data_IF_382226554373
#
_entry.id   IF_382226554373
#
_cell.length_a   1.000
_cell.length_b   1.000
_cell.length_c   1.000
_cell.angle_alpha   90.00
_cell.angle_beta   90.00
_cell.angle_gamma   90.00
#
_symmetry.space_group_name_H-M   'P 1'
#
loop_
_entity.id
_entity.type
_entity.pdbx_description
1 polymer ?
#
# COMPACT_ATOMS: atom_id res chain seq x y z
N UNK A 1 -97.96 -119.70 -28.60
CA UNK A 1 -99.17 -119.45 -29.11
C UNK A 1 -99.19 -120.42 -30.11
N UNK A 2 -100.44 -120.77 -30.05
CA UNK A 2 -101.58 -121.73 -30.71
C UNK A 2 -101.04 -121.22 -32.04
N UNK A 3 -100.41 -122.31 -32.56
CA UNK A 3 -100.78 -122.62 -34.46
C UNK A 3 -101.41 -124.46 -34.34
N UNK A 4 -102.60 -124.06 -34.74
CA UNK A 4 -103.56 -125.38 -35.55
C UNK A 4 -102.68 -126.18 -36.35
N UNK A 5 -102.75 -127.86 -36.27
CA UNK A 5 -102.02 -128.72 -36.75
C UNK A 5 -102.14 -128.74 -38.45
N UNK A 6 -101.69 -128.04 -39.01
CA UNK A 6 -101.48 -128.18 -40.53
C UNK A 6 -102.31 -129.49 -40.80
N UNK A 7 -103.36 -129.31 -41.20
CA UNK A 7 -103.63 -131.27 -42.24
C UNK A 7 -102.68 -130.99 -43.44
N UNK A 8 -102.10 -132.38 -43.99
CA UNK A 8 -101.29 -132.95 -44.95
C UNK A 8 -99.87 -132.97 -44.11
N UNK A 9 -99.71 -133.39 -43.03
CA UNK A 9 -98.10 -134.27 -43.03
C UNK A 9 -98.98 -135.70 -43.28
N UNK A 10 -98.41 -136.45 -44.60
CA UNK A 10 -98.75 -137.45 -45.03
C UNK A 10 -98.36 -138.68 -43.84
N UNK A 11 -99.26 -139.44 -43.49
CA UNK A 11 -98.45 -140.32 -42.28
C UNK A 11 -97.66 -141.61 -43.22
N UNK A 12 -96.62 -141.24 -43.02
CA UNK A 12 -95.10 -142.25 -43.83
C UNK A 12 -95.55 -143.06 -43.61
N UNK A 13 -95.85 -143.71 -42.51
CA UNK A 13 -96.29 -145.11 -42.01
C UNK A 13 -97.24 -145.61 -42.08
N UNK A 14 -98.32 -145.48 -41.96
CA UNK A 14 -99.55 -145.27 -43.15
C UNK A 14 -99.25 -146.24 -44.70
N UNK A 15 -98.23 -144.74 -45.70
CA UNK A 15 -97.16 -145.05 -46.42
C UNK A 15 -96.94 -146.23 -46.63
N UNK A 16 -95.62 -146.56 -45.71
CA UNK A 16 -94.63 -147.57 -45.46
C UNK A 16 -94.99 -149.01 -45.09
N UNK A 17 -96.47 -149.11 -44.38
CA UNK A 17 -97.22 -150.41 -44.46
C UNK A 17 -97.45 -151.04 -45.79
N UNK A 18 -98.39 -149.84 -46.67
CA UNK A 18 -99.43 -150.10 -47.72
C UNK A 18 -98.05 -150.84 -48.78
N UNK A 19 -96.99 -149.88 -49.05
CA UNK A 19 -95.59 -150.48 -49.47
C UNK A 19 -94.99 -151.90 -49.00
N UNK A 20 -95.33 -152.17 -48.04
CA UNK A 20 -94.44 -153.43 -47.88
C UNK A 20 -95.71 -154.48 -48.09
N UNK A 21 -97.43 -154.14 -47.90
CA UNK A 21 -97.90 -155.18 -48.00
C UNK A 21 -98.07 -155.51 -49.72
N UNK A 22 -97.86 -154.15 -49.99
CA UNK A 22 -98.09 -154.41 -51.85
C UNK A 22 -96.41 -155.18 -52.30
N UNK A 23 -95.38 -155.22 -51.57
CA UNK A 23 -94.60 -155.90 -52.07
C UNK A 23 -94.32 -157.11 -51.76
N UNK A 24 -95.04 -157.79 -50.77
CA UNK A 24 -95.09 -158.86 -50.11
C UNK A 24 -96.66 -159.49 -50.90
N UNK A 25 -97.88 -158.80 -51.23
CA UNK A 25 -98.32 -159.36 -52.52
C UNK A 25 -97.83 -159.97 -54.43
N UNK A 26 -96.85 -158.71 -54.20
CA UNK A 26 -96.18 -158.81 -55.63
C UNK A 26 -95.37 -160.10 -55.39
N UNK A 27 -94.48 -161.09 -54.14
CA UNK A 27 -93.79 -161.94 -54.18
C UNK A 27 -94.11 -163.02 -54.54
N UNK A 28 -96.00 -163.27 -54.11
CA UNK A 28 -96.90 -164.64 -54.35
C UNK A 28 -97.17 -164.96 -55.58
N UNK A 29 -96.88 -164.12 -56.76
CA UNK A 29 -96.97 -164.33 -58.21
C UNK A 29 -95.58 -164.61 -58.61
N UNK A 30 -94.57 -164.96 -58.48
CA UNK A 30 -93.36 -165.18 -59.36
C UNK A 30 -93.06 -166.43 -59.53
N UNK A 31 -94.49 -167.60 -58.99
CA UNK A 31 -94.15 -169.50 -59.15
C UNK A 31 -95.08 -169.86 -60.09
N UNK A 32 -95.85 -169.21 -60.98
CA UNK A 32 -96.65 -169.54 -61.67
C UNK A 32 -95.89 -169.96 -63.24
N UNK A 33 -96.15 -171.25 -64.02
CA UNK A 33 -95.89 -171.72 -65.28
C UNK A 33 -97.00 -170.64 -66.68
N UNK A 34 -95.79 -170.84 -67.35
CA UNK A 34 -96.33 -169.31 -68.24
C UNK A 34 -97.60 -169.66 -68.91
N UNK A 35 -98.23 -168.73 -67.98
CA UNK A 35 -99.31 -168.22 -69.05
C UNK A 35 -99.59 -166.57 -69.93
N UNK A 36 -99.65 -167.47 -71.30
CA UNK A 36 -99.78 -166.24 -72.29
C UNK A 36 -101.05 -165.74 -72.39
N UNK A 37 -101.50 -165.25 -71.01
CA UNK A 37 -102.91 -164.32 -71.19
C UNK A 37 -102.69 -162.70 -71.04
N UNK A 38 -103.21 -161.86 -72.08
CA UNK A 38 -102.96 -161.02 -72.43
C UNK A 38 -103.18 -159.95 -71.13
N UNK A 39 -104.20 -160.53 -70.02
CA UNK A 39 -104.73 -159.67 -69.52
C UNK A 39 -103.43 -159.54 -68.15
N UNK A 40 -102.41 -160.04 -68.41
CA UNK A 40 -101.82 -160.65 -67.19
C UNK A 40 -100.24 -159.95 -67.61
N UNK A 41 -100.33 -160.01 -69.07
CA UNK A 41 -98.99 -159.65 -69.54
C UNK A 41 -99.02 -157.64 -69.25
N UNK A 42 -100.54 -157.60 -69.63
CA UNK A 42 -100.83 -156.05 -69.32
C UNK A 42 -100.53 -155.69 -67.97
N UNK A 43 -101.18 -156.35 -66.83
CA UNK A 43 -101.02 -155.82 -65.71
C UNK A 43 -99.51 -155.75 -65.31
N UNK A 44 -98.55 -156.53 -65.85
CA UNK A 44 -97.24 -157.03 -65.25
C UNK A 44 -96.44 -155.46 -65.66
N UNK A 45 -96.99 -155.14 -67.49
CA UNK A 45 -96.83 -153.54 -67.92
C UNK A 45 -96.22 -152.60 -67.18
N UNK A 46 -98.10 -152.68 -66.73
CA UNK A 46 -98.83 -151.12 -65.87
C UNK A 46 -97.39 -151.56 -64.05
N UNK A 47 -97.21 -152.33 -63.77
CA UNK A 47 -96.61 -152.38 -62.86
C UNK A 47 -95.12 -152.36 -62.68
N UNK A 48 -94.33 -152.35 -64.12
CA UNK A 48 -93.36 -151.87 -64.25
C UNK A 48 -93.23 -150.44 -64.40
N UNK A 49 -94.09 -149.78 -65.46
CA UNK A 49 -94.49 -148.40 -65.28
C UNK A 49 -94.94 -147.65 -63.82
N UNK A 50 -95.40 -148.18 -63.13
CA UNK A 50 -95.46 -147.78 -61.46
C UNK A 50 -94.56 -147.95 -60.80
N UNK A 51 -93.12 -148.61 -61.17
CA UNK A 51 -92.22 -148.79 -60.45
C UNK A 51 -91.03 -148.19 -60.81
N UNK A 52 -90.84 -147.67 -62.22
CA UNK A 52 -90.59 -146.52 -62.57
C UNK A 52 -91.30 -145.12 -62.01
N UNK A 53 -92.24 -145.17 -62.01
CA UNK A 53 -92.68 -143.96 -61.41
C UNK A 53 -92.51 -143.64 -60.26
N UNK A 54 -92.50 -144.82 -59.26
CA UNK A 54 -91.65 -145.01 -58.01
C UNK A 54 -90.28 -144.42 -58.08
N UNK A 55 -89.33 -145.22 -58.70
CA UNK A 55 -88.17 -144.61 -58.86
C UNK A 55 -87.88 -142.85 -59.24
N UNK A 56 -88.47 -142.48 -60.26
CA UNK A 56 -88.67 -141.04 -60.53
C UNK A 56 -88.86 -140.47 -59.47
N UNK A 57 -89.89 -140.34 -58.67
CA UNK A 57 -90.62 -139.75 -58.08
C UNK A 57 -89.19 -139.76 -56.43
N UNK A 58 -88.63 -141.23 -56.23
CA UNK A 58 -87.86 -140.38 -55.27
C UNK A 58 -86.65 -140.16 -55.57
N UNK A 59 -86.40 -140.14 -57.09
CA UNK A 59 -84.93 -139.54 -57.45
C UNK A 59 -85.41 -137.84 -57.34
N UNK A 60 -86.65 -137.48 -57.83
CA UNK A 60 -87.34 -136.16 -57.50
C UNK A 60 -87.20 -135.66 -55.83
N UNK A 61 -87.90 -136.41 -55.00
CA UNK A 61 -87.52 -135.98 -53.65
C UNK A 61 -85.89 -135.76 -53.30
N UNK A 62 -85.29 -136.52 -53.70
CA UNK A 62 -84.06 -136.45 -53.26
C UNK A 62 -83.09 -135.74 -53.67
N UNK A 63 -83.72 -135.27 -54.80
CA UNK A 63 -83.34 -133.98 -55.65
C UNK A 63 -83.74 -132.42 -54.77
N UNK A 64 -85.23 -132.56 -54.25
CA UNK A 64 -85.43 -131.45 -54.21
C UNK A 64 -84.99 -131.27 -52.24
N UNK A 65 -84.97 -132.25 -51.79
CA UNK A 65 -84.68 -131.99 -50.30
C UNK A 65 -83.22 -131.70 -50.14
N UNK A 66 -82.40 -132.15 -51.18
CA UNK A 66 -80.64 -131.63 -51.19
C UNK A 66 -80.82 -130.66 -52.06
N UNK A 67 -81.50 -129.82 -52.43
CA UNK A 67 -81.62 -128.58 -53.55
C UNK A 67 -81.78 -127.40 -52.05
N UNK A 68 -82.72 -127.82 -51.32
CA UNK A 68 -83.54 -127.39 -50.38
C UNK A 68 -82.18 -127.16 -48.89
N UNK A 69 -81.39 -128.46 -48.68
CA UNK A 69 -80.90 -127.95 -47.65
C UNK A 69 -79.85 -127.35 -48.46
N UNK A 70 -79.23 -127.33 -49.63
CA UNK A 70 -78.37 -126.69 -49.64
C UNK A 70 -78.57 -124.97 -50.01
N UNK A 71 -79.94 -124.98 -50.31
CA UNK A 71 -80.31 -123.12 -50.48
C UNK A 71 -80.45 -122.37 -48.88
N UNK A 72 -80.58 -123.61 -48.08
CA UNK A 72 -80.88 -123.08 -46.71
C UNK A 72 -79.36 -122.82 -45.83
N UNK A 73 -78.57 -123.75 -46.19
CA UNK A 73 -76.78 -124.14 -45.75
C UNK A 73 -76.57 -122.56 -46.32
N UNK A 74 -76.46 -122.24 -47.10
CA UNK A 74 -75.98 -120.97 -48.82
C UNK A 74 -76.64 -119.81 -47.67
N UNK A 75 -77.91 -119.78 -47.35
CA UNK A 75 -78.64 -118.67 -47.04
C UNK A 75 -77.90 -118.29 -45.23
N UNK A 76 -77.56 -119.42 -44.94
CA UNK A 76 -77.09 -119.71 -43.58
C UNK A 76 -75.70 -119.13 -43.12
N UNK A 77 -74.55 -119.86 -44.16
CA UNK A 77 -73.71 -119.08 -44.20
C UNK A 77 -73.09 -117.74 -44.46
N UNK A 78 -74.23 -117.18 -45.44
CA UNK A 78 -74.10 -116.38 -46.10
C UNK A 78 -74.43 -115.07 -45.25
N UNK A 79 -75.41 -115.22 -44.29
CA UNK A 79 -75.87 -114.37 -43.20
C UNK A 79 -74.98 -114.34 -42.31
N UNK A 80 -74.57 -115.22 -41.86
CA UNK A 80 -73.45 -115.39 -40.33
C UNK A 80 -71.86 -114.87 -41.13
N UNK A 81 -71.69 -114.90 -42.35
CA UNK A 81 -70.47 -114.34 -43.04
C UNK A 81 -70.58 -113.10 -42.93
N UNK A 82 -72.06 -112.34 -43.37
CA UNK A 82 -72.41 -111.01 -43.46
C UNK A 82 -72.38 -110.06 -42.47
N UNK A 83 -72.89 -110.65 -41.03
CA UNK A 83 -73.34 -110.44 -39.58
C UNK A 83 -71.97 -110.58 -38.95
N UNK A 84 -71.07 -111.18 -39.35
CA UNK A 84 -69.41 -111.43 -38.83
C UNK A 84 -68.68 -110.26 -39.07
N UNK A 85 -68.44 -109.91 -40.63
CA UNK A 85 -67.54 -109.31 -41.49
C UNK A 85 -67.74 -108.14 -41.56
N UNK A 86 -69.31 -107.45 -41.53
CA UNK A 86 -69.41 -106.12 -41.88
C UNK A 86 -69.19 -105.31 -40.64
N UNK A 87 -69.33 -105.81 -39.05
CA UNK A 87 -68.99 -104.69 -38.13
C UNK A 87 -67.10 -104.97 -38.18
N UNK A 88 -66.90 -105.98 -38.46
CA UNK A 88 -65.43 -106.09 -38.39
C UNK A 88 -65.44 -104.56 -39.57
N UNK A 89 -65.62 -104.51 -40.83
CA UNK A 89 -65.11 -103.56 -41.87
C UNK A 89 -65.30 -102.16 -41.43
N UNK A 90 -66.60 -101.86 -40.78
CA UNK A 90 -66.75 -100.72 -40.03
C UNK A 90 -66.09 -100.48 -39.14
N UNK A 91 -65.60 -101.32 -38.38
CA UNK A 91 -64.94 -101.12 -37.19
C UNK A 91 -63.18 -100.86 -37.55
N UNK A 92 -62.76 -101.31 -38.99
CA UNK A 92 -61.30 -101.11 -39.33
C UNK A 92 -61.63 -99.87 -40.10
N UNK A 93 -62.95 -99.41 -40.57
CA UNK A 93 -63.20 -98.00 -41.20
C UNK A 93 -62.87 -96.58 -40.26
N UNK A 94 -63.15 -97.22 -39.05
CA UNK A 94 -63.53 -96.14 -37.95
C UNK A 94 -62.12 -95.90 -37.31
N UNK A 95 -61.41 -97.02 -37.22
CA UNK A 95 -60.11 -97.08 -36.72
C UNK A 95 -58.93 -96.31 -37.57
N UNK A 96 -59.12 -96.48 -39.22
CA UNK A 96 -58.64 -95.63 -40.03
C UNK A 96 -58.94 -94.20 -40.35
N UNK A 97 -60.31 -93.86 -40.20
CA UNK A 97 -60.60 -92.63 -39.62
C UNK A 97 -59.81 -91.56 -38.86
N UNK A 98 -60.01 -92.35 -37.67
CA UNK A 98 -59.30 -91.47 -36.17
C UNK A 98 -58.27 -91.91 -36.11
N UNK A 99 -56.93 -92.90 -36.55
CA UNK A 99 -55.67 -92.59 -37.05
C UNK A 99 -55.31 -91.51 -37.81
N UNK A 100 -56.18 -91.46 -39.06
CA UNK A 100 -55.50 -90.21 -39.79
C UNK A 100 -55.69 -89.37 -39.22
N UNK A 101 -57.10 -88.62 -38.37
CA UNK A 101 -57.41 -87.94 -37.86
C UNK A 101 -55.77 -87.45 -36.98
N UNK A 102 -55.50 -88.36 -35.99
CA UNK A 102 -54.19 -88.77 -35.02
C UNK A 102 -53.20 -88.12 -36.09
N UNK A 103 -52.64 -88.75 -37.34
CA UNK A 103 -51.95 -88.21 -37.79
C UNK A 103 -51.54 -86.51 -38.38
N UNK A 104 -52.85 -86.17 -38.53
CA UNK A 104 -53.07 -84.85 -38.95
C UNK A 104 -52.43 -84.37 -37.68
N UNK A 105 -53.12 -84.25 -37.02
CA UNK A 105 -53.30 -83.04 -35.59
C UNK A 105 -51.76 -83.66 -34.86
N UNK A 106 -51.00 -84.55 -35.35
CA UNK A 106 -49.49 -84.45 -34.97
C UNK A 106 -48.62 -83.97 -36.07
N UNK A 107 -49.02 -83.86 -37.23
CA UNK A 107 -48.71 -83.27 -38.02
C UNK A 107 -48.83 -81.51 -37.66
N UNK A 108 -49.87 -81.39 -37.28
CA UNK A 108 -50.10 -79.77 -36.94
C UNK A 108 -49.34 -79.07 -35.94
N UNK A 109 -49.18 -80.20 -34.65
CA UNK A 109 -48.39 -79.87 -33.63
C UNK A 109 -47.01 -79.91 -33.99
N UNK A 110 -46.21 -80.81 -34.73
CA UNK A 110 -45.07 -80.73 -34.91
C UNK A 110 -44.41 -79.60 -35.81
N UNK A 111 -45.54 -79.17 -37.02
CA UNK A 111 -44.91 -77.65 -37.62
C UNK A 111 -45.26 -76.78 -37.00
N UNK A 112 -46.21 -76.79 -35.86
CA UNK A 112 -46.12 -75.68 -34.49
C UNK A 112 -45.42 -75.33 -33.53
N UNK A 113 -44.33 -76.88 -33.36
CA UNK A 113 -43.07 -76.43 -32.77
C UNK A 113 -41.93 -75.98 -33.56
N UNK A 114 -41.67 -76.60 -34.97
CA UNK A 114 -40.80 -76.33 -35.81
C UNK A 114 -41.23 -74.50 -35.72
N UNK A 115 -42.24 -74.10 -36.39
CA UNK A 115 -42.37 -72.57 -36.31
C UNK A 115 -42.12 -71.93 -34.73
N UNK A 116 -42.52 -72.40 -33.74
CA UNK A 116 -41.67 -71.66 -32.22
C UNK A 116 -40.67 -71.81 -31.86
N UNK A 117 -39.67 -73.10 -32.53
CA UNK A 117 -38.39 -73.18 -32.71
C UNK A 117 -37.54 -72.18 -33.38
N UNK A 118 -38.23 -71.42 -34.40
CA UNK A 118 -37.61 -70.92 -35.47
C UNK A 118 -37.83 -69.54 -34.45
N UNK A 119 -39.06 -68.86 -34.30
CA UNK A 119 -39.24 -67.68 -33.14
C UNK A 119 -37.74 -67.57 -31.86
N UNK A 120 -37.93 -68.45 -31.41
CA UNK A 120 -36.94 -68.46 -30.54
C UNK A 120 -35.71 -68.50 -30.89
N UNK A 121 -35.14 -69.36 -32.07
CA UNK A 121 -33.57 -68.96 -32.14
C UNK A 121 -33.24 -67.41 -33.40
N UNK A 122 -34.58 -66.97 -33.71
CA UNK A 122 -34.36 -65.67 -34.10
C UNK A 122 -34.14 -64.93 -32.69
N UNK A 123 -34.98 -64.67 -31.91
CA UNK A 123 -35.08 -64.09 -30.55
C UNK A 123 -33.38 -64.39 -29.77
N UNK A 124 -33.06 -65.70 -29.81
CA UNK A 124 -31.60 -65.64 -29.41
C UNK A 124 -30.44 -64.97 -30.00
N UNK A 125 -31.23 -64.40 -31.41
CA UNK A 125 -29.91 -64.42 -32.01
C UNK A 125 -30.07 -62.54 -31.98
N UNK A 126 -30.88 -62.29 -31.57
CA UNK A 126 -31.45 -60.72 -31.70
C UNK A 126 -30.36 -60.20 -30.02
N UNK A 127 -30.92 -61.13 -28.94
CA UNK A 127 -29.99 -60.83 -27.76
C UNK A 127 -28.74 -61.17 -28.02
N UNK A 128 -28.15 -62.24 -28.78
CA UNK A 128 -26.69 -62.32 -28.78
C UNK A 128 -26.28 -60.82 -28.92
N UNK A 129 -26.88 -60.63 -29.91
CA UNK A 129 -26.33 -59.37 -31.07
C UNK A 129 -26.28 -58.04 -29.67
N UNK A 130 -27.32 -57.98 -29.07
CA UNK A 130 -28.03 -57.13 -28.39
C UNK A 130 -26.51 -56.81 -27.09
N UNK A 131 -26.29 -58.44 -26.77
CA UNK A 131 -25.29 -58.10 -25.09
C UNK A 131 -24.05 -57.77 -26.18
N UNK A 132 -23.27 -58.32 -27.42
CA UNK A 132 -22.30 -57.85 -28.07
C UNK A 132 -22.20 -56.46 -28.04
N UNK A 133 -23.52 -55.43 -28.16
CA UNK A 133 -23.38 -54.03 -28.15
C UNK A 133 -23.36 -53.81 -26.67
N UNK A 134 -23.66 -54.06 -25.85
CA UNK A 134 -23.72 -53.81 -24.44
C UNK A 134 -22.04 -54.46 -24.19
N UNK A 135 -21.11 -54.95 -24.86
CA UNK A 135 -20.18 -55.09 -24.16
C UNK A 135 -19.26 -54.17 -24.95
N UNK A 136 -19.57 -53.69 -26.25
CA UNK A 136 -18.60 -52.71 -26.91
C UNK A 136 -18.88 -51.31 -26.16
N UNK A 137 -20.47 -50.68 -25.83
CA UNK A 137 -20.54 -49.79 -24.80
C UNK A 137 -20.03 -49.77 -23.66
N UNK A 138 -19.67 -50.90 -23.17
CA UNK A 138 -19.06 -50.71 -21.59
C UNK A 138 -17.42 -50.83 -21.97
N UNK A 139 -16.89 -51.38 -22.94
CA UNK A 139 -15.50 -50.91 -23.28
C UNK A 139 -15.21 -50.21 -23.56
N UNK A 140 -15.89 -49.27 -24.29
CA UNK A 140 -15.87 -47.78 -24.35
C UNK A 140 -16.33 -46.74 -23.37
N UNK A 141 -17.23 -46.55 -22.40
CA UNK A 141 -17.49 -46.19 -21.37
C UNK A 141 -16.25 -46.32 -20.13
N UNK A 142 -15.31 -47.78 -20.22
CA UNK A 142 -14.41 -47.95 -19.46
C UNK A 142 -13.06 -47.12 -19.59
N UNK A 143 -12.77 -46.91 -21.33
CA UNK A 143 -11.73 -46.43 -21.84
C UNK A 143 -11.85 -44.67 -21.51
N UNK A 144 -13.06 -44.51 -21.86
CA UNK A 144 -13.63 -43.04 -21.33
C UNK A 144 -12.95 -42.57 -19.99
N UNK A 145 -13.81 -43.17 -19.42
CA UNK A 145 -13.49 -43.41 -17.80
C UNK A 145 -12.53 -43.03 -17.38
N UNK A 146 -11.36 -43.88 -18.05
CA UNK A 146 -9.79 -44.08 -17.63
C UNK A 146 -9.11 -42.80 -18.26
N UNK A 147 -9.37 -42.08 -19.29
CA UNK A 147 -8.72 -41.02 -19.67
C UNK A 147 -9.42 -39.83 -18.59
N UNK A 148 -11.17 -39.72 -18.43
CA UNK A 148 -11.08 -38.99 -17.48
C UNK A 148 -10.19 -38.40 -16.23
N UNK A 149 -10.22 -39.96 -15.63
CA UNK A 149 -9.74 -40.37 -14.12
C UNK A 149 -8.06 -39.99 -14.50
N UNK A 150 -7.48 -39.80 -15.63
CA UNK A 150 -6.07 -39.86 -15.64
C UNK A 150 -5.82 -38.25 -16.04
N UNK A 151 -6.58 -37.41 -16.79
CA UNK A 151 -6.56 -36.21 -16.74
C UNK A 151 -6.95 -35.59 -15.35
N UNK A 152 -7.93 -35.82 -14.60
CA UNK A 152 -8.46 -35.17 -13.26
C UNK A 152 -7.08 -35.58 -12.75
N UNK A 153 -6.50 -36.49 -12.46
CA UNK A 153 -5.00 -36.81 -11.90
C UNK A 153 -3.97 -36.11 -12.13
N UNK A 154 -3.87 -36.13 -13.26
CA UNK A 154 -2.68 -35.17 -13.91
C UNK A 154 -2.86 -33.00 -13.62
N UNK A 155 -4.04 -32.75 -13.54
CA UNK A 155 -4.42 -31.49 -13.05
C UNK A 155 -4.72 -31.27 -11.45
N UNK A 156 -4.58 -32.67 -11.24
CA UNK A 156 -4.63 -32.46 -9.58
C UNK A 156 -2.74 -32.42 -8.99
N UNK A 157 -2.04 -32.93 -9.65
CA UNK A 157 -0.60 -32.77 -9.28
C UNK A 157 0.19 -31.14 -9.96
N UNK A 158 -0.56 -30.89 -11.09
CA UNK A 158 -0.03 -29.63 -11.52
C UNK A 158 -1.11 -28.85 -10.74
N UNK A 159 -2.30 -28.82 -9.87
CA UNK A 159 -2.23 -27.20 -8.73
C UNK A 159 -2.11 -27.90 -7.80
N UNK A 160 -1.47 -29.31 -7.22
CA UNK A 160 -0.65 -29.46 -6.12
C UNK A 160 1.20 -28.67 -6.49
N UNK A 161 1.61 -28.87 -7.63
CA UNK A 161 3.02 -28.16 -7.68
C UNK A 161 2.97 -26.33 -7.82
N UNK A 162 1.94 -26.39 -8.43
CA UNK A 162 1.42 -24.60 -8.31
C UNK A 162 1.50 -24.08 -7.01
N UNK A 163 0.69 -24.95 -6.17
CA UNK A 163 0.28 -24.41 -4.72
C UNK A 163 1.39 -24.15 -3.87
N UNK A 164 2.76 -25.51 -4.21
CA UNK A 164 4.36 -25.63 -3.58
C UNK A 164 5.04 -24.52 -3.69
N UNK A 165 4.93 -23.74 -5.24
CA UNK A 165 5.20 -22.94 -5.63
C UNK A 165 5.34 -21.40 -5.00
N UNK A 166 3.33 -21.33 -4.80
CA UNK A 166 3.09 -19.72 -4.42
C UNK A 166 3.56 -19.98 -2.59
N UNK A 167 3.48 -21.07 -1.77
CA UNK A 167 3.74 -21.12 -0.41
C UNK A 167 5.66 -20.89 -0.64
N UNK A 168 5.91 -21.33 -1.45
CA UNK A 168 8.05 -20.83 -1.52
C UNK A 168 8.00 -19.41 -1.61
N UNK A 169 6.96 -18.67 -2.95
CA UNK A 169 7.39 -17.62 -3.14
C UNK A 169 6.67 -16.24 -1.77
N UNK A 170 5.68 -17.08 -1.17
CA UNK A 170 5.24 -15.94 -0.16
C UNK A 170 5.95 -16.07 1.33
N UNK A 171 6.70 -17.16 1.33
CA UNK A 171 7.84 -17.11 2.12
C UNK A 171 8.99 -16.35 2.07
N UNK A 172 9.52 -16.33 0.81
CA UNK A 172 10.27 -15.47 0.83
C UNK A 172 10.07 -13.81 0.46
N UNK A 173 9.00 -13.72 -0.17
CA UNK A 173 8.21 -12.13 -0.05
C UNK A 173 8.14 -11.86 1.65
N UNK A 174 7.85 -12.69 2.41
CA UNK A 174 7.62 -12.57 4.23
C UNK A 174 9.29 -12.97 4.53
N UNK A 175 10.02 -13.34 4.07
CA UNK A 175 11.44 -12.74 4.52
C UNK A 175 12.07 -11.65 4.50
N UNK A 176 12.26 -11.37 2.95
CA UNK A 176 12.20 -9.95 2.57
C UNK A 176 11.98 -8.54 2.88
N UNK A 177 10.25 -9.21 3.11
CA UNK A 177 9.36 -7.76 3.88
C UNK A 177 9.75 -7.82 5.25
N UNK A 178 10.04 -8.57 5.94
CA UNK A 178 10.74 -8.75 7.34
C UNK A 178 12.21 -8.17 7.14
N UNK A 179 12.93 -8.43 6.37
CA UNK A 179 14.61 -7.79 5.82
C UNK A 179 14.39 -6.05 5.96
N UNK A 180 13.36 -5.94 4.95
CA UNK A 180 13.24 -4.14 4.90
C UNK A 180 12.73 -3.51 5.84
N UNK A 181 11.81 -3.97 6.86
CA UNK A 181 11.11 -3.58 7.50
C UNK A 181 12.38 -2.85 8.71
N UNK A 182 13.25 -4.29 9.17
CA UNK A 182 14.10 -3.99 10.29
C UNK A 182 15.31 -3.18 9.45
N UNK A 183 15.50 -2.79 8.34
CA UNK A 183 16.42 -1.98 8.12
C UNK A 183 16.16 -0.73 8.09
N UNK A 184 14.84 -0.71 7.41
CA UNK A 184 14.02 1.05 7.52
C UNK A 184 13.78 1.29 9.34
N UNK A 185 13.88 0.39 10.24
CA UNK A 185 13.57 1.01 11.57
C UNK A 185 14.71 1.08 12.50
N UNK A 186 15.91 0.58 11.51
CA UNK A 186 17.31 0.69 12.64
C UNK A 186 17.91 2.30 11.59
N UNK A 187 17.57 2.40 10.32
CA UNK A 187 17.52 3.77 9.86
C UNK A 187 16.81 4.65 10.73
N UNK A 188 15.18 4.29 11.18
CA UNK A 188 14.84 5.53 11.78
C UNK A 188 15.62 5.77 12.99
N UNK A 189 15.99 5.08 14.21
CA UNK A 189 16.74 5.00 14.82
C UNK A 189 18.06 5.77 15.01
N UNK A 190 18.43 5.63 13.76
CA UNK A 190 19.73 6.28 13.32
C UNK A 190 19.53 7.48 13.20
N UNK A 191 18.47 8.17 12.72
CA UNK A 191 18.01 9.53 12.54
C UNK A 191 17.59 10.31 13.91
N UNK A 192 16.61 9.11 14.31
CA UNK A 192 16.11 10.12 15.68
C UNK A 192 17.31 10.10 16.68
N UNK A 193 18.57 9.10 16.85
CA UNK A 193 19.85 9.61 17.20
C UNK A 193 20.99 10.80 16.72
N UNK A 194 20.90 11.02 15.72
CA UNK A 194 21.72 12.18 14.94
C UNK A 194 20.83 12.99 15.19
N UNK A 195 19.13 13.03 15.13
CA UNK A 195 18.62 14.29 15.81
C UNK A 195 19.00 14.79 17.16
N UNK A 196 18.51 13.58 17.98
CA UNK A 196 19.04 14.29 19.47
C UNK A 196 20.40 14.70 19.29
N UNK A 197 21.57 14.22 18.81
CA UNK A 197 22.79 15.42 18.53
C UNK A 197 22.84 16.26 18.72
N UNK A 198 22.28 16.03 17.32
CA UNK A 198 22.01 17.88 16.69
C UNK A 198 21.57 18.82 17.56
N UNK A 199 20.38 18.31 18.10
CA UNK A 199 19.49 19.23 19.30
C UNK A 199 20.73 19.53 20.23
N UNK A 200 21.46 18.40 20.65
CA UNK A 200 22.23 18.87 21.74
C UNK A 200 23.48 19.86 21.59
N UNK A 201 23.72 19.65 20.43
CA UNK A 201 25.03 20.33 19.71
C UNK A 201 24.20 21.81 19.87
N UNK A 202 23.59 22.04 18.90
CA UNK A 202 22.89 23.15 19.04
C UNK A 202 22.56 23.83 19.94
N UNK A 203 21.96 23.32 21.47
CA UNK A 203 21.76 23.79 22.65
C UNK A 203 22.90 24.48 22.95
N UNK A 204 24.29 23.84 22.86
CA UNK A 204 25.18 23.99 23.21
C UNK A 204 25.61 25.64 22.65
N UNK A 205 25.67 25.13 21.51
CA UNK A 205 25.87 26.91 20.96
C UNK A 205 24.94 27.77 20.92
N UNK A 206 23.84 27.90 21.16
CA UNK A 206 22.99 28.95 21.55
C UNK A 206 23.28 29.50 22.75
N UNK A 207 23.49 28.64 23.86
CA UNK A 207 24.38 29.06 25.15
C UNK A 207 25.06 29.49 25.24
N UNK A 208 26.52 29.68 24.24
CA UNK A 208 27.55 29.99 24.36
C UNK A 208 27.96 30.78 23.72
N UNK A 209 27.06 31.67 22.48
CA UNK A 209 26.21 32.63 22.12
C UNK A 209 25.53 33.70 22.93
N UNK A 210 24.78 32.65 23.40
CA UNK A 210 24.19 33.67 24.33
C UNK A 210 25.10 34.18 26.07
N UNK A 211 26.19 33.59 26.14
CA UNK A 211 27.24 33.71 27.26
C UNK A 211 28.41 35.25 26.66
N UNK A 212 28.33 34.75 25.29
CA UNK A 212 29.33 35.75 24.89
C UNK A 212 28.53 36.89 24.71
N UNK A 213 27.61 37.34 24.43
CA UNK A 213 26.99 38.45 24.13
C UNK A 213 26.39 38.92 25.52
N UNK A 214 26.35 37.95 26.46
CA UNK A 214 26.11 38.72 28.18
C UNK A 214 27.83 39.69 28.27
N UNK A 215 29.09 38.93 27.72
CA UNK A 215 30.09 39.18 28.06
C UNK A 215 30.59 40.65 27.55
N UNK A 216 30.08 40.59 26.03
CA UNK A 216 30.09 41.61 25.34
C UNK A 216 29.19 42.88 25.62
N UNK A 217 27.71 42.82 26.49
CA UNK A 217 27.39 43.51 27.19
C UNK A 217 27.98 44.11 28.53
N UNK A 218 28.77 43.28 28.86
CA UNK A 218 29.42 43.93 30.18
C UNK A 218 30.30 44.46 29.78
N UNK A 219 31.55 44.34 28.81
CA UNK A 219 32.39 44.95 28.25
C UNK A 219 32.10 46.29 27.68
N UNK A 220 30.88 46.60 27.04
CA UNK A 220 30.48 47.76 26.64
C UNK A 220 29.76 48.62 27.56
N UNK A 221 29.62 48.77 29.30
CA UNK A 221 29.20 49.11 30.06
C UNK A 221 30.61 50.22 30.23
N UNK A 222 31.91 49.59 30.50
CA UNK A 222 32.84 50.70 30.69
C UNK A 222 33.34 51.37 29.52
N UNK A 223 33.13 51.12 28.22
CA UNK A 223 33.17 51.87 27.30
C UNK A 223 32.32 53.31 27.41
N UNK A 224 31.28 52.58 27.68
CA UNK A 224 29.91 53.59 28.15
C UNK A 224 30.29 54.72 28.57
N UNK A 225 30.55 54.52 29.71
CA UNK A 225 31.06 55.11 30.97
C UNK A 225 32.45 56.26 31.06
N UNK A 226 33.51 55.64 30.13
CA UNK A 226 34.58 55.83 29.50
C UNK A 226 33.97 57.02 28.56
N UNK A 227 33.41 56.98 27.93
CA UNK A 227 32.88 58.10 26.63
C UNK A 227 32.13 58.95 27.36
N UNK A 228 31.42 58.69 28.77
CA UNK A 228 30.93 59.93 29.69
C UNK A 228 32.11 60.74 29.96
N UNK A 229 33.25 60.00 30.75
CA UNK A 229 34.21 60.54 31.42
C UNK A 229 34.76 61.33 30.64
N UNK A 230 35.32 61.15 29.42
CA UNK A 230 35.97 61.99 27.83
C UNK A 230 35.34 63.06 28.21
N UNK A 231 33.80 63.12 27.88
CA UNK A 231 32.52 64.15 27.35
C UNK A 231 33.19 65.05 29.06
N UNK A 232 32.97 64.87 29.83
CA UNK A 232 33.00 65.79 31.52
C UNK A 232 34.16 66.10 31.28
N UNK A 233 35.49 65.76 31.06
CA UNK A 233 36.73 66.18 31.16
C UNK A 233 37.39 67.30 29.61
N UNK A 234 36.19 66.59 28.54
CA UNK A 234 36.38 67.54 27.36
C UNK A 234 35.44 68.86 27.70
N UNK A 235 34.58 68.69 28.46
CA UNK A 235 33.59 70.34 28.91
C UNK A 235 34.36 71.01 29.51
N UNK A 236 35.64 70.27 30.50
CA UNK A 236 36.36 70.94 31.42
C UNK A 236 37.45 71.49 30.92
N UNK A 237 37.81 70.72 29.90
CA UNK A 237 39.09 71.72 28.83
C UNK A 237 38.51 72.80 28.61
N UNK A 238 36.92 72.67 27.69
CA UNK A 238 36.48 73.86 27.48
C UNK A 238 36.18 75.12 28.32
N UNK A 239 36.15 75.04 29.22
CA UNK A 239 35.89 75.77 30.75
C UNK A 239 37.30 76.38 30.46
N UNK A 240 38.25 75.26 30.99
CA UNK A 240 39.74 76.02 31.57
C UNK A 240 39.94 76.99 30.01
N UNK A 241 40.17 76.68 28.74
CA UNK A 241 40.01 77.49 27.84
C UNK A 241 39.55 78.50 27.74
N UNK A 242 38.19 78.94 28.27
CA UNK A 242 37.27 79.62 28.42
C UNK A 242 38.50 80.84 29.42
N UNK A 243 38.83 80.13 30.71
CA UNK A 243 39.50 80.91 31.67
C UNK A 243 40.80 81.32 31.19
N UNK A 244 42.08 80.99 30.45
CA UNK A 244 43.00 81.11 29.75
C UNK A 244 42.96 82.62 28.76
N UNK A 245 41.38 82.86 28.70
CA UNK A 245 41.32 83.30 27.01
C UNK A 245 40.77 84.86 27.86
N UNK A 246 40.02 84.30 28.83
CA UNK A 246 39.86 85.69 30.14
C UNK A 246 41.03 86.10 30.05
N UNK A 247 41.90 85.61 30.91
CA UNK A 247 42.98 86.17 31.33
C UNK A 247 44.11 86.31 30.79
N UNK A 248 44.17 86.51 29.71
CA UNK A 248 45.39 86.58 28.37
C UNK A 248 44.36 88.19 28.26
N UNK A 249 43.25 88.26 28.19
CA UNK A 249 42.10 89.69 27.78
C UNK A 249 42.75 90.82 28.84
N UNK A 250 42.85 89.97 30.49
CA UNK A 250 43.21 90.98 31.39
C UNK A 250 44.78 91.20 31.04
N UNK A 251 45.66 90.51 31.29
CA UNK A 251 47.00 90.63 31.19
C UNK A 251 47.22 91.57 29.74
N UNK A 252 46.45 91.51 28.99
CA UNK A 252 46.72 92.46 28.01
C UNK A 252 46.09 93.61 28.16
N UNK A 253 45.04 93.71 28.71
CA UNK A 253 44.53 95.44 29.50
C UNK A 253 45.58 95.66 30.75
N UNK A 254 46.23 95.01 31.56
CA UNK A 254 47.16 95.83 32.16
C UNK A 254 48.66 96.18 31.40
N UNK A 255 49.53 95.50 30.85
CA UNK A 255 49.82 95.50 29.89
C UNK A 255 49.87 96.78 29.00
N UNK A 256 48.35 97.30 28.33
CA UNK A 256 48.39 98.54 27.83
C UNK A 256 48.19 99.92 29.22
N UNK A 257 47.62 99.63 30.02
CA UNK A 257 47.62 100.88 31.54
C UNK A 257 49.54 100.72 31.82
N UNK A 258 50.04 99.76 31.44
CA UNK A 258 51.75 99.95 31.98
C UNK A 258 52.20 100.89 30.77
N UNK A 259 51.96 100.27 29.50
CA UNK A 259 52.56 101.58 28.62
C UNK A 259 52.06 103.30 28.37
N UNK A 260 50.39 103.07 29.20
CA UNK A 260 50.43 104.46 29.30
C UNK A 260 50.63 105.39 30.43
N UNK A 261 51.18 104.46 31.52
CA UNK A 261 51.58 105.49 32.76
C UNK A 261 53.34 105.55 32.61
N UNK A 262 54.01 104.48 31.57
CA UNK A 262 55.18 104.89 31.46
C UNK A 262 55.63 105.92 30.32
N UNK A 263 54.81 106.26 29.28
CA UNK A 263 54.53 107.53 28.77
C UNK A 263 54.45 108.73 29.34
N UNK A 264 53.68 108.70 30.19
CA UNK A 264 53.34 110.13 31.11
C UNK A 264 54.60 110.67 32.27
N UNK A 265 55.44 109.67 32.32
CA UNK A 265 56.62 109.85 33.30
C UNK A 265 57.61 110.77 32.47
N UNK A 266 57.63 110.02 31.28
CA UNK A 266 59.03 110.51 30.50
C UNK A 266 58.99 112.31 30.13
N UNK A 267 57.87 111.97 29.87
CA UNK A 267 57.79 114.08 29.24
C UNK A 267 57.88 114.91 30.23
N UNK A 268 57.48 114.59 31.33
CA UNK A 268 57.80 115.64 32.61
C UNK A 268 58.92 116.17 32.92
N UNK A 269 60.16 115.15 32.75
CA UNK A 269 61.43 114.91 33.19
C UNK A 269 62.12 116.32 31.69
N UNK A 270 62.24 115.40 30.83
CA UNK A 270 62.57 116.13 29.62
C UNK A 270 62.21 117.85 29.40
N UNK A 271 60.75 118.20 29.67
CA UNK A 271 60.70 119.41 29.68
C UNK A 271 61.15 120.23 30.92
N UNK A 272 60.96 119.37 32.07
CA UNK A 272 61.22 120.48 32.79
C UNK A 272 62.99 120.74 33.22
N UNK A 273 63.54 119.89 32.76
CA UNK A 273 65.31 120.08 32.27
C UNK A 273 65.84 121.10 31.36
N UNK A 274 65.36 121.25 30.47
CA UNK A 274 65.31 122.57 29.76
C UNK A 274 64.69 123.84 30.30
N UNK A 275 63.08 123.40 30.69
CA UNK A 275 62.96 125.14 31.60
C UNK A 275 64.41 125.46 32.38
N UNK A 276 65.00 124.54 33.60
CA UNK A 276 65.87 125.09 33.88
C UNK A 276 67.00 125.38 33.50
N UNK A 277 67.56 125.01 32.39
CA UNK A 277 68.65 125.02 31.91
C UNK A 277 68.36 126.70 30.86
N UNK A 278 67.32 127.38 30.82
CA UNK A 278 67.33 128.47 30.48
C UNK A 278 67.23 129.35 31.67
N UNK A 279 66.65 128.73 32.55
CA UNK A 279 66.23 129.70 33.65
C UNK A 279 67.81 130.14 34.32
N UNK A 280 68.32 129.17 34.39
CA UNK A 280 70.23 128.75 34.79
C UNK A 280 70.87 129.88 34.34
N UNK A 281 70.93 130.07 32.56
CA UNK A 281 71.38 130.77 31.64
C UNK A 281 70.95 132.55 32.07
N UNK A 282 69.57 132.50 32.48
CA UNK A 282 69.49 133.97 32.97
C UNK A 282 69.93 134.82 33.66
N UNK A 283 70.13 133.96 34.61
CA UNK A 283 70.44 133.83 35.96
C UNK A 283 72.31 134.31 36.30
N UNK A 284 72.68 133.98 35.32
CA UNK A 284 74.06 134.16 35.48
C UNK A 284 73.91 135.63 35.23
N UNK A 285 75.39 136.49 35.79
CA UNK A 285 75.79 137.71 35.80
C UNK A 285 74.56 138.58 36.23
N UNK A 286 73.20 138.15 36.84
CA UNK A 286 72.12 138.96 37.08
C UNK A 286 71.86 138.46 38.89
N UNK A 287 72.18 140.18 39.24
CA UNK A 287 71.13 139.59 40.88
C UNK A 287 70.27 138.98 41.04
N UNK A 288 69.39 139.47 40.16
CA UNK A 288 67.70 139.03 40.32
C UNK A 288 67.63 137.62 40.05
N UNK A 289 67.13 136.35 40.72
CA UNK A 289 66.73 135.07 40.12
C UNK A 289 65.59 134.59 39.54
N UNK A 290 65.48 133.78 38.32
CA UNK A 290 64.36 133.60 38.13
C UNK A 290 64.34 132.60 38.56
N UNK A 291 63.22 131.79 38.98
CA UNK A 291 62.78 130.10 40.47
C UNK A 291 63.80 129.23 38.84
N UNK A 292 64.10 128.56 39.46
CA UNK A 292 63.96 127.08 38.26
C UNK A 292 62.62 126.34 39.11
N UNK A 293 62.58 125.09 38.02
CA UNK A 293 61.33 124.12 37.78
C UNK A 293 61.75 122.91 39.33
N UNK A 294 60.99 122.40 39.50
CA UNK A 294 61.28 121.00 40.01
C UNK A 294 61.16 119.60 38.95
N UNK A 295 62.20 119.21 38.96
CA UNK A 295 62.12 117.78 38.00
C UNK A 295 61.45 117.05 38.75
N UNK A 296 60.80 117.09 39.57
CA UNK A 296 59.62 116.05 40.70
C UNK A 296 58.23 116.77 40.26
N UNK A 297 58.05 117.66 40.26
CA UNK A 297 56.49 118.61 40.27
C UNK A 297 56.45 119.39 38.64
N UNK A 298 57.63 119.48 38.07
CA UNK A 298 57.29 120.22 36.65
C UNK A 298 57.08 121.76 37.37
N UNK A 299 57.29 122.11 38.05
CA UNK A 299 56.63 123.64 38.68
C UNK A 299 57.65 124.17 39.05
N UNK A 300 56.91 125.76 39.21
CA UNK A 300 58.30 126.52 39.67
C UNK A 300 58.77 126.01 41.07
N UNK A 301 60.12 126.17 41.81
CA UNK A 301 60.36 125.86 43.32
C UNK A 301 60.05 126.66 43.98
N UNK A 302 59.58 125.88 44.88
CA UNK A 302 58.60 127.04 45.66
C UNK A 302 59.15 127.40 46.71
N UNK A 303 59.51 129.19 47.16
CA UNK A 303 60.49 129.50 47.64
C UNK A 303 62.04 129.96 47.25
N UNK A 304 62.06 130.11 46.14
CA UNK A 304 63.04 129.70 45.55
C UNK A 304 63.88 131.10 45.86
N UNK A 305 64.88 131.23 46.05
CA UNK A 305 65.92 132.32 46.39
C UNK A 305 65.75 133.69 45.64
N UNK A 306 65.27 134.61 45.56
CA UNK A 306 64.92 135.91 44.24
C UNK A 306 66.06 136.47 43.67
N UNK A 307 67.38 136.63 44.26
CA UNK A 307 68.82 136.98 44.50
C UNK A 307 69.89 136.48 44.96
N UNK A 308 70.91 136.79 44.21
CA UNK A 308 71.90 136.34 44.15
C UNK A 308 73.12 136.28 45.63
N UNK A 309 72.47 137.33 46.32
CA UNK A 309 72.87 137.69 47.76
C UNK A 309 72.06 136.99 48.50
N UNK A 310 70.38 136.73 48.75
CA UNK A 310 69.89 135.57 49.17
C UNK A 310 70.22 134.28 48.53
N UNK A 311 70.28 133.76 47.76
CA UNK A 311 71.54 132.59 47.85
C UNK A 311 72.53 132.05 49.14
N UNK A 312 73.23 133.32 48.69
CA UNK A 312 74.51 133.29 49.75
C UNK A 312 74.25 132.65 51.35
N UNK A 313 72.82 133.91 51.58
CA UNK A 313 72.23 133.98 53.34
C UNK A 313 71.80 132.41 53.16
N UNK A 314 71.24 131.72 52.50
CA UNK A 314 70.04 130.17 52.46
C UNK A 314 71.12 129.22 53.93
N UNK A 315 70.22 129.07 54.72
CA UNK A 315 70.13 127.75 56.12
C UNK A 315 69.99 126.37 54.90
N UNK A 316 71.20 125.54 55.36
CA UNK A 316 71.44 124.10 54.86
C UNK A 316 69.96 123.63 54.75
N UNK A 317 68.84 123.59 55.36
CA UNK A 317 67.73 122.62 55.03
C UNK A 317 67.20 123.38 53.79
N UNK A 318 67.13 124.89 53.93
CA UNK A 318 66.78 125.44 52.31
C UNK A 318 67.29 124.98 51.26
N UNK A 319 68.49 124.77 51.47
CA UNK A 319 69.47 124.14 50.40
C UNK A 319 69.16 122.84 50.01
N UNK A 320 69.34 122.18 50.80
CA UNK A 320 69.01 120.68 50.54
C UNK A 320 67.40 120.53 50.01
N UNK A 321 66.46 120.98 50.48
CA UNK A 321 65.47 121.24 49.57
C UNK A 321 64.98 121.60 48.24
N UNK A 322 66.07 122.68 47.64
CA UNK A 322 66.29 123.11 46.50
C UNK A 322 66.73 122.26 45.86
N UNK A 323 68.15 121.39 46.26
CA UNK A 323 68.45 120.74 45.68
C UNK A 323 67.89 119.15 45.34
N UNK A 324 66.88 118.61 46.30
CA UNK A 324 66.56 117.32 46.25
C UNK A 324 65.46 117.93 44.66
N UNK A 325 64.61 118.93 44.90
CA UNK A 325 63.90 119.21 43.66
C UNK A 325 64.42 119.95 42.96
N UNK A 326 65.45 120.57 42.25
CA UNK A 326 66.08 120.05 41.15
C UNK A 326 67.08 118.61 40.88
N UNK A 327 66.50 117.75 41.39
CA UNK A 327 67.35 116.54 41.25
C UNK A 327 69.05 116.23 41.26
N UNK A 328 69.41 117.18 42.47
CA UNK A 328 70.87 116.83 42.50
C UNK A 328 70.78 115.94 43.52
N UNK A 329 71.73 114.85 42.95
CA UNK A 329 71.43 113.76 43.78
C UNK A 329 72.39 113.32 45.25
N UNK A 330 73.09 114.62 45.49
CA UNK A 330 73.61 114.87 46.71
C UNK A 330 72.80 115.71 47.56
N UNK A 331 71.45 115.72 47.34
CA UNK A 331 70.32 116.75 48.30
C UNK A 331 70.86 116.55 49.55
N UNK A 332 70.82 114.92 49.96
CA UNK A 332 70.61 114.34 51.12
C UNK A 332 71.47 115.12 52.87
N UNK A 333 70.97 115.16 53.41
CA UNK A 333 71.81 115.84 54.87
C UNK A 333 73.43 115.71 54.95
N UNK A 334 73.57 114.35 55.00
CA UNK A 334 74.75 113.72 54.90
C UNK A 334 75.79 114.19 53.92
N UNK A 335 74.71 114.41 52.38
CA UNK A 335 75.93 114.86 51.18
C UNK A 335 76.75 115.95 51.34
N UNK A 336 77.50 115.90 52.14
CA UNK A 336 78.73 117.11 51.99
C UNK A 336 78.71 118.27 52.84
N UNK A 337 79.40 119.19 53.12
CA UNK A 337 79.44 120.47 53.83
C UNK A 337 78.16 121.73 53.54
N UNK A 338 77.66 122.10 54.49
CA UNK A 338 76.69 123.32 54.16
C UNK A 338 77.25 124.47 52.71
N UNK A 339 78.62 124.31 52.86
CA UNK A 339 79.40 125.29 52.33
C UNK A 339 79.06 124.44 50.69
N UNK A 340 79.46 123.52 50.85
CA UNK A 340 79.77 122.48 49.21
C UNK A 340 78.32 122.64 48.75
N UNK A 341 77.33 122.35 49.73
CA UNK A 341 76.11 122.12 49.16
C UNK A 341 75.37 123.66 48.80
N UNK A 342 75.96 124.79 49.33
CA UNK A 342 75.61 125.69 48.69
C UNK A 342 76.39 126.41 47.41
N UNK A 343 77.57 125.96 47.22
CA UNK A 343 78.02 126.13 46.16
C UNK A 343 77.40 125.17 45.03
N UNK A 344 76.90 124.40 45.08
CA UNK A 344 76.36 123.31 44.20
C UNK A 344 75.25 123.90 43.97
N UNK A 345 74.41 124.71 44.75
CA UNK A 345 72.96 125.12 44.53
C UNK A 345 73.29 126.29 43.79
N UNK A 346 74.51 127.51 43.76
CA UNK A 346 74.58 128.30 43.43
C UNK A 346 75.09 128.21 42.07
N UNK A 347 75.80 126.96 41.69
CA UNK A 347 76.38 126.39 39.95
C UNK A 347 74.64 126.35 39.55
N UNK A 348 73.21 125.50 40.38
CA UNK A 348 72.61 124.57 39.40
C UNK A 348 71.54 126.12 39.58
N UNK A 349 71.76 127.28 40.62
CA UNK A 349 70.97 128.35 40.03
C UNK A 349 71.52 128.77 38.90
N UNK A 350 72.96 128.98 38.76
CA UNK A 350 73.46 130.15 38.01
C UNK A 350 74.33 131.38 38.20
N UNK A 351 74.77 131.21 39.59
CA UNK A 351 75.22 132.37 40.29
C UNK A 351 76.66 132.09 40.25
N UNK A 352 77.41 131.58 39.80
CA UNK A 352 78.91 131.29 40.28
C UNK A 352 79.49 130.52 38.99
N UNK A 353 80.73 131.47 38.62
CA UNK A 353 81.37 130.60 37.28
C UNK A 353 83.02 130.08 37.45
N UNK A 354 82.98 129.60 38.51
CA UNK A 354 84.14 128.91 38.85
C UNK A 354 84.35 127.77 39.23
N UNK A 355 84.20 126.96 38.64
CA UNK A 355 84.10 125.17 39.00
C UNK A 355 84.65 125.07 39.56
N UNK A 356 84.37 124.41 40.96
CA UNK A 356 85.12 123.13 41.43
C UNK A 356 84.42 121.95 41.64
N UNK A 357 84.93 121.03 41.04
CA UNK A 357 83.74 119.74 41.32
C UNK A 357 84.28 119.47 42.69
N UNK A 358 83.05 119.04 43.32
CA UNK A 358 82.81 118.49 44.63
C UNK A 358 83.33 116.92 44.34
N UNK A 359 83.73 116.53 44.82
CA UNK A 359 84.00 115.10 45.22
C UNK A 359 83.59 114.27 46.63
N UNK A 360 82.44 113.59 46.46
CA UNK A 360 81.47 113.09 47.02
C UNK A 360 82.52 112.16 48.06
N UNK A 361 82.96 111.90 49.23
CA UNK A 361 83.53 111.28 49.86
C UNK A 361 83.26 109.91 49.79
N UNK A 362 83.63 108.82 49.47
CA UNK A 362 83.32 107.49 49.35
C UNK A 362 83.36 106.12 50.50
N UNK A 363 82.17 106.54 51.19
CA UNK A 363 81.77 105.50 52.26
C UNK A 363 80.11 105.70 53.11
N UNK A 364 79.45 105.16 52.18
CA UNK A 364 78.39 103.87 53.31
C UNK A 364 76.90 104.06 51.98
N UNK A 365 76.78 102.91 51.70
CA UNK A 365 75.38 102.41 51.70
C UNK A 365 75.38 102.74 49.59
N UNK A 366 74.56 101.57 49.01
CA UNK A 366 73.44 100.30 50.09
C UNK A 366 73.12 99.50 48.65
N UNK A 367 72.66 98.73 48.89
CA UNK A 367 71.64 97.46 48.23
C UNK A 367 70.62 98.33 46.50
N UNK A 368 70.97 97.31 45.89
CA UNK A 368 70.05 97.44 44.76
C UNK A 368 70.17 96.13 44.09
N UNK A 369 70.09 94.92 43.85
CA UNK A 369 68.78 94.64 43.80
C UNK A 369 68.16 93.73 42.58
N UNK A 370 68.35 92.86 42.22
CA UNK A 370 67.13 91.71 41.23
C UNK A 370 67.75 91.84 39.19
#
# INVERSE_FOLDING_TARGET
MNRTPSPDVPDYGAMANHAQEFASGFRRFQNLPAFNDPHITTKLNRLNDLTNNVNNIQQSIQRDITQSLIESLTRTIQRTVTQSVQPLRDDIKSTKEDLTKQIDAVRDDVKTVKEGLKSVKEELKSVKEGLKSVEEDLKSTKEDLTKQINAVGDDVKSVKEGLKSVEEDLKSTKEDLTKQINAVRDDVKSVEEGLKSTKEDLTKQINAVGDDLKSVKQELKPVKDGVKSIKQSLKSVEDDVKSVKQDLKSAKDSLAEQIDALEKNFNVDATTREINSIARVRNDGEERLTPLHSVLTGGPIKNFPKTRTAVQKLKEPAIARILEQLGDPYHKPDCGTPNEKRERLCMLVGVTEKYKPFVANPEQGEAADE
#
